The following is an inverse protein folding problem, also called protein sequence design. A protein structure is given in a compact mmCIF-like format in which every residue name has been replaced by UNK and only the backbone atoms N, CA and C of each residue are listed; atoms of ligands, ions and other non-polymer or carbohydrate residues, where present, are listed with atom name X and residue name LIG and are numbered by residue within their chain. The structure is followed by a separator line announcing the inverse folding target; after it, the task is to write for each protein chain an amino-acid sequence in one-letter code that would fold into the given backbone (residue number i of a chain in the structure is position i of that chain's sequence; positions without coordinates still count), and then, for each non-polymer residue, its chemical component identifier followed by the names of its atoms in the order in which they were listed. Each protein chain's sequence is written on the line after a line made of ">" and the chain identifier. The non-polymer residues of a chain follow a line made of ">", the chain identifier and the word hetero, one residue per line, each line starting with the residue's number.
data_IF_648591197967
#
_entry.id   IF_648591197967
#
_cell.length_a   1.000
_cell.length_b   1.000
_cell.length_c   1.000
_cell.angle_alpha   90.00
_cell.angle_beta   90.00
_cell.angle_gamma   90.00
#
_symmetry.space_group_name_H-M   'P 1'
#
loop_
_entity.id
_entity.type
_entity.pdbx_description
1 polymer ?
#
# COMPACT_ATOMS: atom_id res chain seq x y z
N UNK A 1 -20.12 4.07 -7.77
CA UNK A 1 -19.75 2.36 -7.53
C UNK A 1 -19.39 1.79 -6.36
N UNK A 2 -19.36 0.96 -5.97
CA UNK A 2 -19.53 0.73 -4.35
C UNK A 2 -18.12 -0.20 -4.51
N UNK A 3 -17.00 0.17 -3.50
CA UNK A 3 -15.39 -0.25 -3.56
C UNK A 3 -15.06 -0.83 -2.17
N UNK A 4 -15.13 -2.05 -2.08
CA UNK A 4 -14.65 -2.38 -0.29
C UNK A 4 -12.91 -1.66 -0.25
N UNK A 5 -12.50 -1.31 0.66
CA UNK A 5 -10.90 -1.21 1.01
C UNK A 5 -10.55 -1.78 2.18
N UNK A 6 -9.33 -2.70 1.45
CA UNK A 6 -9.10 -3.81 3.33
C UNK A 6 -7.74 -3.29 3.34
N UNK A 7 -7.62 -2.09 3.16
CA UNK A 7 -5.87 -1.78 3.60
C UNK A 7 -6.12 -1.56 5.39
N UNK A 8 -4.75 -0.98 5.91
CA UNK A 8 -4.72 -0.43 6.88
C UNK A 8 -6.02 0.76 7.66
N UNK A 9 -6.16 0.91 8.35
CA UNK A 9 -7.36 1.81 8.86
C UNK A 9 -6.97 2.96 8.11
N UNK A 10 -6.16 3.28 8.77
CA UNK A 10 -5.56 5.39 8.10
C UNK A 10 -5.26 5.41 6.79
N UNK A 11 -4.73 4.39 6.09
CA UNK A 11 -4.91 4.37 4.73
C UNK A 11 -6.09 3.99 3.86
N UNK A 12 -7.13 3.49 4.73
CA UNK A 12 -8.31 2.93 3.74
C UNK A 12 -9.04 4.63 4.49
N UNK A 13 -9.08 5.00 5.27
CA UNK A 13 -10.18 5.95 5.19
C UNK A 13 -9.64 7.41 4.47
N UNK A 14 -8.03 7.41 4.36
CA UNK A 14 -7.47 8.22 3.20
C UNK A 14 -8.17 8.34 1.85
N UNK A 15 -8.22 6.76 1.69
CA UNK A 15 -8.59 6.36 0.21
C UNK A 15 -9.94 6.57 0.35
N UNK A 16 -10.72 6.37 1.11
CA UNK A 16 -12.51 6.07 1.29
C UNK A 16 -12.75 7.92 0.91
N UNK A 17 -12.55 8.77 1.31
CA UNK A 17 -12.51 10.29 1.32
C UNK A 17 -12.58 10.55 0.04
N UNK A 18 -10.94 10.07 -1.09
CA UNK A 18 -9.99 10.31 -1.67
C UNK A 18 -11.39 9.71 -2.89
N UNK A 19 -12.28 8.66 -3.06
CA UNK A 19 -12.89 7.87 -3.77
C UNK A 19 -14.36 8.67 -3.28
N UNK A 20 -14.95 9.02 -2.30
CA UNK A 20 -16.17 9.71 -2.36
C UNK A 20 -16.27 10.75 -2.56
N UNK A 21 -14.76 11.76 -2.99
CA UNK A 21 -14.70 12.80 -3.24
C UNK A 21 -15.25 13.01 -5.06
N UNK A 22 -14.92 11.95 -5.35
CA UNK A 22 -15.11 11.51 -6.90
C UNK A 22 -16.42 10.81 -7.27
N UNK A 23 -17.76 10.57 -6.11
CA UNK A 23 -18.88 9.86 -6.18
C UNK A 23 -18.66 8.08 -5.76
N UNK A 24 -18.02 7.70 -5.52
CA UNK A 24 -18.01 6.00 -5.02
C UNK A 24 -18.42 5.89 -4.02
N UNK A 25 -18.87 5.06 -3.42
CA UNK A 25 -19.52 4.06 -2.20
C UNK A 25 -18.40 3.74 -1.48
N UNK A 26 -17.82 3.85 -0.63
CA UNK A 26 -16.79 2.88 0.31
C UNK A 26 -16.74 2.15 1.33
N UNK A 27 -16.72 1.06 1.30
CA UNK A 27 -16.92 0.52 2.60
C UNK A 27 -15.59 0.15 2.91
N UNK A 28 -15.23 0.54 4.20
CA UNK A 28 -13.57 0.17 4.88
C UNK A 28 -13.88 -0.90 5.70
N UNK A 29 -13.43 -1.93 5.18
CA UNK A 29 -12.64 -3.21 6.24
C UNK A 29 -11.50 -3.75 6.44
N UNK A 30 -10.94 -2.86 7.12
CA UNK A 30 -8.88 -3.06 7.36
C UNK A 30 -9.42 -4.13 7.61
N UNK A 31 -7.92 -4.86 6.91
CA UNK A 31 -7.59 -6.05 7.05
C UNK A 31 -6.52 -6.48 7.50
N UNK A 32 -5.30 -4.69 7.55
CA UNK A 32 -4.01 -5.19 8.20
C UNK A 32 -3.94 -4.02 9.30
N UNK A 33 -4.10 -4.66 10.24
CA UNK A 33 -3.44 -3.81 11.49
C UNK A 33 -1.86 -3.76 11.51
N UNK A 34 -1.37 -2.41 12.15
CA UNK A 34 -0.52 -2.09 12.15
C UNK A 34 0.09 -1.67 13.62
N UNK A 35 1.11 -2.52 13.78
CA UNK A 35 0.98 -2.74 15.30
C UNK A 35 2.60 -1.86 15.76
N UNK A 36 2.49 -0.97 16.21
CA UNK A 36 4.02 -0.55 16.55
C UNK A 36 4.65 -1.16 17.73
N UNK A 37 6.06 -0.68 17.39
CA UNK A 37 7.00 -1.26 18.54
C UNK A 37 7.20 -0.79 19.48
N UNK A 38 7.12 -0.73 20.81
CA UNK A 38 6.93 0.16 21.53
C UNK A 38 8.69 0.49 22.16
N UNK A 39 8.83 1.91 22.68
CA UNK A 39 10.32 1.81 22.95
C UNK A 39 11.37 1.92 21.99
N UNK A 40 11.23 2.01 20.77
CA UNK A 40 11.53 2.19 19.81
C UNK A 40 12.53 3.46 18.83
N UNK A 41 13.82 3.87 19.60
CA UNK A 41 13.85 5.05 19.35
C UNK A 41 14.89 4.90 18.32
N UNK A 42 14.72 5.99 17.23
CA UNK A 42 16.19 5.99 15.98
C UNK A 42 17.22 7.61 16.73
N UNK A 43 18.51 6.81 16.64
CA UNK A 43 19.51 7.93 16.79
C UNK A 43 19.60 8.02 15.81
N UNK A 44 19.70 9.90 15.75
CA UNK A 44 20.09 10.32 14.78
C UNK A 44 21.11 10.85 14.51
N UNK A 45 22.04 10.24 15.43
CA UNK A 45 23.87 10.97 15.35
C UNK A 45 24.42 10.16 13.96
N UNK A 46 24.85 11.25 13.07
CA UNK A 46 25.55 11.00 11.89
C UNK A 46 24.79 10.51 10.77
N UNK A 47 23.14 10.76 10.81
CA UNK A 47 22.00 10.45 9.94
C UNK A 47 21.99 11.52 8.66
N UNK A 48 21.85 11.31 7.31
CA UNK A 48 21.68 12.38 6.90
C UNK A 48 20.73 12.16 5.93
N UNK A 49 19.92 11.42 6.11
CA UNK A 49 18.41 11.07 5.95
C UNK A 49 17.44 10.00 6.30
N UNK A 50 16.53 9.93 6.18
CA UNK A 50 15.56 8.76 6.21
C UNK A 50 14.75 8.20 4.89
N UNK A 51 14.48 7.04 5.05
CA UNK A 51 13.67 6.48 3.74
C UNK A 51 12.34 5.86 4.52
N UNK A 52 11.65 6.07 4.15
CA UNK A 52 9.95 5.83 3.90
C UNK A 52 9.48 4.85 2.60
N UNK A 53 9.11 3.89 3.06
CA UNK A 53 8.31 3.31 1.52
C UNK A 53 6.84 2.81 1.34
N UNK A 54 6.58 3.33 2.65
CA UNK A 54 4.55 3.78 3.06
C UNK A 54 4.62 4.73 4.16
N UNK A 55 3.42 5.44 3.95
CA UNK A 55 2.92 6.49 5.03
C UNK A 55 2.88 5.54 6.35
N UNK A 56 2.37 4.24 6.38
CA UNK A 56 2.78 3.37 7.83
C UNK A 56 4.28 3.63 8.25
N UNK A 57 5.35 3.82 7.55
CA UNK A 57 6.60 3.92 8.05
C UNK A 57 6.96 5.73 8.18
N UNK A 58 6.46 6.21 7.59
CA UNK A 58 6.51 7.91 7.79
C UNK A 58 5.85 7.84 9.24
N UNK A 59 4.79 7.55 9.41
CA UNK A 59 4.30 8.12 10.86
C UNK A 59 5.11 7.08 11.91
N UNK A 60 5.78 6.07 11.59
CA UNK A 60 6.45 5.27 12.85
C UNK A 60 7.39 6.02 12.99
N UNK A 61 7.91 6.51 12.03
CA UNK A 61 8.94 7.84 11.64
C UNK A 61 8.85 8.51 12.83
N UNK A 62 7.77 9.26 12.52
CA UNK A 62 7.51 10.17 12.99
C UNK A 62 7.19 10.15 14.57
N UNK A 63 7.08 9.10 15.38
CA UNK A 63 6.88 8.74 16.85
C UNK A 63 8.33 7.94 17.28
N UNK A 64 9.26 7.53 16.34
CA UNK A 64 10.61 7.23 17.08
C UNK A 64 11.39 8.27 16.76
N UNK A 65 11.18 9.43 16.14
CA UNK A 65 12.27 10.93 16.09
C UNK A 65 11.36 12.20 16.09
N UNK A 66 11.89 12.81 16.87
CA UNK A 66 11.42 14.53 17.33
C UNK A 66 12.19 15.01 16.07
N UNK A 67 12.96 14.53 15.20
CA UNK A 67 13.94 15.37 14.53
C UNK A 67 12.97 15.64 13.13
N UNK A 68 12.86 16.77 12.67
CA UNK A 68 12.35 17.19 11.23
C UNK A 68 13.08 18.03 10.27
N UNK A 69 14.11 18.05 10.47
CA UNK A 69 14.93 18.94 9.12
C UNK A 69 16.12 17.85 8.60
N UNK A 70 16.17 16.34 8.76
CA UNK A 70 16.91 15.93 8.09
C UNK A 70 15.79 15.39 6.80
N UNK A 71 16.28 15.49 5.18
CA UNK A 71 15.25 14.60 4.67
C UNK A 71 14.97 13.03 4.30
N UNK A 72 13.84 13.49 4.02
CA UNK A 72 13.06 11.63 4.30
C UNK A 72 12.99 11.39 2.22
N UNK A 73 13.12 10.70 1.87
CA UNK A 73 12.91 10.15 0.66
C UNK A 73 12.21 9.11 1.04
N UNK A 74 10.68 9.16 -0.14
CA UNK A 74 9.47 8.64 -0.11
C UNK A 74 9.57 7.47 -1.29
N UNK A 75 8.93 6.09 -1.70
CA UNK A 75 8.99 5.47 -2.53
C UNK A 75 7.92 6.31 -3.36
N UNK A 76 6.97 6.94 -3.14
CA UNK A 76 5.62 7.57 -3.48
C UNK A 76 4.96 8.48 -2.81
N UNK A 77 4.19 9.20 -3.71
CA UNK A 77 3.80 10.78 -3.40
C UNK A 77 2.93 11.09 -2.20
N UNK A 78 2.05 9.39 -2.01
CA UNK A 78 1.26 9.27 -0.56
C UNK A 78 1.82 9.27 0.36
N UNK A 79 3.28 8.35 0.36
CA UNK A 79 4.00 8.03 1.49
C UNK A 79 4.57 9.74 1.87
N UNK A 80 5.64 10.31 0.53
CA UNK A 80 5.94 12.22 0.71
C UNK A 80 5.25 13.08 1.59
N UNK A 81 3.36 13.22 0.97
CA UNK A 81 2.94 13.79 1.37
C UNK A 81 2.41 13.62 3.31
N UNK A 82 2.15 12.45 3.43
CA UNK A 82 2.19 11.50 4.98
C UNK A 82 3.47 12.51 5.66
N UNK A 83 4.37 12.01 5.36
CA UNK A 83 5.81 12.68 6.06
C UNK A 83 5.52 14.15 5.53
N UNK A 84 5.44 15.09 4.88
CA UNK A 84 5.07 16.46 4.97
C UNK A 84 4.10 17.14 6.00
N UNK A 85 3.12 16.44 5.73
CA UNK A 85 2.28 16.31 6.64
C UNK A 85 2.49 16.48 8.21
N UNK A 86 3.47 15.44 8.28
CA UNK A 86 3.61 14.80 10.06
C UNK A 86 5.39 16.33 10.40
N UNK A 87 5.77 17.06 9.41
CA UNK A 87 6.38 17.98 9.55
C UNK A 87 7.75 18.01 9.30
N UNK A 88 7.74 16.62 8.42
CA UNK A 88 9.58 16.80 7.98
C UNK A 88 9.48 17.66 6.60
N UNK A 89 10.80 17.87 6.68
CA UNK A 89 11.72 18.84 5.69
C UNK A 89 12.81 18.57 5.75
N UNK A 90 13.37 18.44 3.94
CA UNK A 90 12.70 18.55 3.09
C UNK A 90 12.21 16.73 2.82
N UNK A 91 11.43 16.64 1.82
CA UNK A 91 10.91 15.62 1.66
C UNK A 91 10.85 15.23 0.10
N UNK A 92 11.23 14.10 -0.52
CA UNK A 92 11.50 13.82 -1.69
C UNK A 92 10.76 12.35 -2.31
N UNK A 93 9.92 12.67 -3.12
CA UNK A 93 8.95 11.68 -3.48
C UNK A 93 9.50 11.06 -4.88
N UNK A 94 10.10 9.57 -5.16
CA UNK A 94 10.56 9.22 -5.98
C UNK A 94 9.15 8.67 -7.23
N UNK A 95 8.33 8.93 -6.91
CA UNK A 95 6.81 8.74 -7.75
C UNK A 95 6.56 7.27 -8.19
N UNK A 96 7.39 6.25 -7.54
CA UNK A 96 7.84 4.95 -7.84
C UNK A 96 7.82 3.46 -7.67
N UNK A 97 8.85 3.16 -7.43
CA UNK A 97 9.05 1.72 -6.65
C UNK A 97 10.62 2.13 -5.78
N UNK A 98 10.86 0.69 -5.44
CA UNK A 98 12.20 0.71 -4.87
C UNK A 98 13.76 0.95 -5.36
N UNK A 99 13.20 0.62 -6.61
CA UNK A 99 14.55 1.08 -7.85
C UNK A 99 14.88 2.53 -8.05
N UNK A 100 13.16 3.34 -7.92
CA UNK A 100 13.00 4.68 -7.90
C UNK A 100 13.73 5.18 -7.28
N UNK A 101 13.12 4.47 -5.77
CA UNK A 101 13.82 5.50 -4.81
C UNK A 101 15.26 5.34 -4.45
N UNK A 102 15.63 4.05 -4.51
CA UNK A 102 17.63 4.09 -4.57
C UNK A 102 18.15 4.89 -5.51
N UNK A 103 17.38 5.20 -6.88
CA UNK A 103 17.89 6.28 -7.76
C UNK A 103 18.09 7.36 -7.78
N UNK A 104 16.82 7.43 -7.06
CA UNK A 104 16.55 9.02 -6.38
C UNK A 104 17.88 9.44 -5.11
N UNK A 105 18.03 8.69 -4.40
CA UNK A 105 18.72 9.13 -3.37
C UNK A 105 20.34 8.80 -4.15
N UNK A 106 20.82 8.31 -4.82
CA UNK A 106 22.15 8.17 -5.27
C UNK A 106 22.02 9.56 -5.85
N UNK A 107 21.22 9.84 -6.74
CA UNK A 107 21.59 11.04 -7.72
C UNK A 107 21.25 12.60 -6.70
N UNK A 108 20.44 12.45 -5.01
CA UNK A 108 20.81 13.69 -4.36
C UNK A 108 21.33 13.52 -3.05
N UNK A 109 22.01 12.33 -2.31
CA UNK A 109 23.04 12.21 -1.57
C UNK A 109 24.04 11.91 -1.54
N UNK A 110 24.72 11.89 -1.04
CA UNK A 110 26.77 11.05 -0.90
C UNK A 110 26.68 10.11 0.32
N UNK A 111 27.17 8.99 -0.17
CA UNK A 111 27.25 8.28 0.68
C UNK A 111 28.29 8.20 2.03
N UNK A 112 29.55 9.38 1.79
CA UNK A 112 29.97 10.02 2.58
C UNK A 112 29.37 10.84 3.63
N UNK A 113 27.99 11.70 3.22
CA UNK A 113 27.52 12.49 4.01
C UNK A 113 26.97 11.63 5.17
N UNK A 114 26.67 10.96 5.83
CA UNK A 114 26.76 9.67 6.71
C UNK A 114 25.43 9.02 6.50
N UNK A 115 24.84 7.85 7.61
CA UNK A 115 23.91 6.84 7.37
C UNK A 115 22.80 7.35 6.96
N UNK A 116 21.99 5.95 5.98
CA UNK A 116 20.62 6.49 5.90
C UNK A 116 19.97 5.54 6.93
N UNK A 117 18.83 6.14 7.40
CA UNK A 117 17.97 5.48 8.22
C UNK A 117 16.67 4.80 7.42
N UNK A 118 16.09 3.48 7.54
CA UNK A 118 15.18 2.98 6.82
C UNK A 118 14.06 2.35 8.13
N UNK A 119 13.00 3.55 8.18
CA UNK A 119 11.58 3.59 8.96
C UNK A 119 10.76 2.23 7.84
N UNK A 120 10.93 0.90 9.19
CA UNK A 120 10.57 -0.09 8.05
C UNK A 120 9.60 -0.90 9.28
N UNK A 121 9.22 -1.85 8.40
CA UNK A 121 7.80 -2.77 8.62
C UNK A 121 8.91 -3.97 9.80
N UNK A 122 8.39 -5.01 10.29
CA UNK A 122 9.24 -6.43 10.12
C UNK A 122 9.48 -6.98 8.85
N UNK A 123 8.28 -7.26 7.75
CA UNK A 123 8.38 -7.74 6.57
C UNK A 123 8.92 -6.47 5.57
N UNK A 124 9.68 -6.47 5.01
CA UNK A 124 10.34 -5.29 4.08
C UNK A 124 9.50 -5.75 2.52
N UNK A 125 8.68 -4.56 2.14
CA UNK A 125 8.87 -4.94 0.89
C UNK A 125 10.40 -4.61 -0.05
N UNK A 126 10.73 -5.62 -0.73
CA UNK A 126 12.17 -5.75 -1.66
C UNK A 126 13.18 -5.18 -1.15
N UNK A 127 14.36 -5.25 -1.46
CA UNK A 127 15.38 -5.09 -0.72
C UNK A 127 16.19 -3.47 -1.20
N UNK A 128 15.59 -2.54 -0.49
CA UNK A 128 16.28 -1.17 -0.96
C UNK A 128 17.21 -1.08 -0.20
N UNK A 129 17.60 -1.63 1.20
CA UNK A 129 18.42 -1.99 1.63
C UNK A 129 20.31 -2.24 0.81
N UNK A 130 19.53 -3.44 0.62
CA UNK A 130 20.88 -4.03 -0.77
C UNK A 130 21.14 -3.26 -1.74
N UNK A 131 20.42 -2.33 -2.27
CA UNK A 131 20.49 -1.66 -3.71
C UNK A 131 21.47 -0.32 -2.93
N UNK A 132 21.08 -0.11 -1.76
CA UNK A 132 21.00 1.63 -2.31
C UNK A 132 23.47 1.00 -1.28
N UNK A 133 23.27 -0.01 -0.67
CA UNK A 133 24.44 -0.30 -0.08
C UNK A 133 25.26 -0.55 -1.24
N UNK A 134 24.95 -1.12 -2.51
CA UNK A 134 25.52 -1.74 -3.76
C UNK A 134 25.77 -0.36 -4.21
N UNK A 135 25.35 0.71 -4.17
CA UNK A 135 26.13 1.80 -4.38
C UNK A 135 26.66 2.52 -3.36
N UNK A 136 27.03 2.20 -2.18
CA UNK A 136 28.15 2.38 -1.73
C UNK A 136 27.53 3.19 0.02
N UNK A 137 26.26 3.21 -0.21
CA UNK A 137 25.52 4.09 1.09
C UNK A 137 25.44 3.20 2.50
N UNK A 138 25.98 3.61 3.87
CA UNK A 138 25.35 3.13 4.82
C UNK A 138 24.13 3.12 5.32
N UNK A 139 22.99 1.89 5.40
CA UNK A 139 21.49 1.98 5.49
C UNK A 139 21.00 0.88 6.83
N UNK A 140 20.46 1.69 7.61
CA UNK A 140 20.18 1.15 8.74
C UNK A 140 18.65 1.17 8.35
N UNK A 141 18.71 -0.21 9.06
CA UNK A 141 16.82 -0.91 8.80
C UNK A 141 16.14 -1.12 10.28
N UNK A 142 15.27 -0.42 10.51
CA UNK A 142 14.92 0.17 11.73
C UNK A 142 13.40 -0.74 11.76
N UNK A 143 13.34 -1.68 12.47
CA UNK A 143 11.83 -1.89 12.54
C UNK A 143 10.88 -1.53 13.91
N UNK A 144 10.25 -0.59 13.52
CA UNK A 144 9.36 0.65 13.54
C UNK A 144 7.90 -0.10 14.10
N UNK A 145 7.34 -0.97 13.43
CA UNK A 145 5.82 -1.79 13.31
C UNK A 145 5.96 -2.94 12.83
N UNK A 146 5.10 -3.69 13.12
CA UNK A 146 4.73 -5.18 12.18
C UNK A 146 3.06 -4.88 11.69
N UNK A 147 3.23 -5.34 10.60
CA UNK A 147 1.80 -5.77 9.44
C UNK A 147 1.22 -6.61 9.60
N UNK A 148 -0.07 -6.73 10.93
CA UNK A 148 -0.35 -7.85 11.10
C UNK A 148 -1.81 -8.07 10.09
N UNK A 149 -1.83 -9.13 9.60
CA UNK A 149 -3.01 -8.96 8.63
C UNK A 149 -4.38 -10.17 9.36
N UNK A 150 -5.29 -9.55 9.13
CA UNK A 150 -6.45 -9.97 10.10
C UNK A 150 -6.56 -11.19 9.21
N UNK A 151 -6.95 -12.47 9.88
CA UNK A 151 -7.95 -13.71 9.72
C UNK A 151 -9.52 -13.96 9.57
N UNK A 152 -9.87 -12.48 9.48
CA UNK A 152 -11.55 -12.83 9.10
C UNK A 152 -11.47 -11.15 9.22
N UNK A 153 -13.05 -11.00 8.14
CA UNK A 153 -13.63 -9.65 8.14
C UNK A 153 -14.24 -9.22 9.21
N UNK A 154 -13.92 -7.79 9.69
CA UNK A 154 -14.90 -7.33 10.89
C UNK A 154 -16.18 -7.42 10.78
N UNK A 155 -17.00 -7.49 12.11
CA UNK A 155 -18.79 -7.42 12.13
C UNK A 155 -19.40 -6.94 11.21
N UNK A 156 -20.92 -7.63 11.19
CA UNK A 156 -21.87 -7.55 9.84
C UNK A 156 -22.35 -6.92 9.23
N UNK A 157 -21.75 -4.90 9.07
CA UNK A 157 -21.93 -3.77 8.06
C UNK A 157 -22.08 -4.58 6.88
N UNK A 158 -20.93 -5.48 6.32
CA UNK A 158 -20.07 -5.81 5.42
C UNK A 158 -21.17 -6.76 4.65
N UNK A 159 -22.19 -7.94 5.21
CA UNK A 159 -22.86 -8.76 4.86
C UNK A 159 -24.05 -8.41 3.61
N UNK A 160 -24.93 -7.25 4.56
CA UNK A 160 -26.05 -6.72 4.16
C UNK A 160 -25.23 -5.84 2.84
N UNK A 161 -23.95 -4.97 2.81
CA UNK A 161 -23.51 -4.45 1.70
C UNK A 161 -23.14 -5.33 0.24
N UNK A 162 -22.20 -6.53 0.57
CA UNK A 162 -22.09 -7.29 -0.13
C UNK A 162 -23.08 -7.81 -1.26
N UNK A 163 -24.14 -7.76 -0.60
CA UNK A 163 -25.10 -8.59 -1.06
C UNK A 163 -26.07 -7.49 -2.70
N UNK A 164 -25.21 -6.63 -2.45
CA UNK A 164 -25.51 -5.25 -3.59
C UNK A 164 -24.40 -5.02 -4.49
N UNK A 165 -24.69 -5.35 -5.50
CA UNK A 165 -23.30 -5.03 -6.87
C UNK A 165 -21.95 -4.33 -6.40
N UNK A 166 -21.33 -5.53 -5.79
CA UNK A 166 -19.88 -5.10 -5.18
C UNK A 166 -19.15 -4.56 -6.70
N UNK A 167 -18.34 -3.59 -7.15
CA UNK A 167 -18.26 -3.54 -8.06
C UNK A 167 -16.66 -3.68 -7.92
N UNK A 168 -15.92 -3.76 -7.10
CA UNK A 168 -14.59 -3.52 -6.97
C UNK A 168 -13.68 -3.82 -5.62
N UNK A 169 -12.76 -3.96 -5.78
CA UNK A 169 -11.85 -3.73 -4.70
C UNK A 169 -10.20 -3.30 -4.65
N UNK A 170 -10.08 -2.42 -3.69
CA UNK A 170 -8.80 -2.18 -3.38
C UNK A 170 -7.77 -2.92 -2.19
N UNK A 171 -6.62 -3.43 -3.23
CA UNK A 171 -6.05 -3.91 -2.07
C UNK A 171 -4.50 -3.76 -2.04
N UNK A 172 -4.14 -4.24 -0.56
CA UNK A 172 -2.60 -4.40 -0.31
C UNK A 172 -2.08 -5.67 0.71
N UNK A 173 -3.05 -6.84 0.06
CA UNK A 173 -2.88 -7.62 0.77
C UNK A 173 -2.50 -8.66 -0.41
N UNK A 174 -1.23 -9.71 0.55
CA UNK A 174 -0.46 -10.38 -0.24
C UNK A 174 -1.08 -11.59 -0.97
N UNK A 175 -0.89 -12.36 -2.21
CA UNK A 175 -1.75 -12.98 -2.85
C UNK A 175 -2.48 -14.10 -2.44
N UNK A 176 -2.01 -15.21 -1.41
CA UNK A 176 -2.72 -15.96 -0.55
C UNK A 176 -3.78 -15.88 0.20
N UNK A 177 -4.44 -14.71 0.68
CA UNK A 177 -5.27 -13.74 1.73
C UNK A 177 -6.70 -13.28 0.77
N UNK A 178 -6.58 -12.99 -0.70
CA UNK A 178 -7.58 -12.84 -1.33
C UNK A 178 -8.75 -13.75 -1.15
N UNK A 179 -8.79 -15.09 -0.45
CA UNK A 179 -9.60 -15.95 -0.19
C UNK A 179 -10.86 -15.60 0.47
N UNK A 180 -10.60 -14.63 1.44
CA UNK A 180 -11.11 -14.18 3.08
C UNK A 180 -12.48 -13.04 2.02
N UNK A 181 -12.25 -12.68 0.80
CA UNK A 181 -12.99 -11.86 0.27
C UNK A 181 -14.44 -12.21 -0.59
N UNK A 182 -15.48 -11.98 -0.65
CA UNK A 182 -16.71 -12.78 -1.17
C UNK A 182 -16.21 -12.88 -2.86
N UNK A 183 -16.81 -13.60 -3.52
CA UNK A 183 -16.53 -14.13 -5.10
C UNK A 183 -16.86 -12.55 -5.69
N UNK A 184 -16.10 -12.02 -6.43
CA UNK A 184 -17.17 -10.54 -7.33
C UNK A 184 -18.16 -11.24 -8.50
N UNK A 185 -18.83 -10.26 -8.38
CA UNK A 185 -19.29 -10.59 -9.95
C UNK A 185 -18.49 -9.74 -11.00
N UNK A 186 -19.26 -9.73 -12.29
CA UNK A 186 -18.52 -9.54 -13.08
C UNK A 186 -17.37 -8.11 -13.17
N UNK A 187 -16.22 -8.84 -13.50
CA UNK A 187 -14.53 -7.60 -12.91
C UNK A 187 -14.70 -6.62 -13.98
N UNK A 188 -14.78 -5.36 -13.20
CA UNK A 188 -13.98 -3.86 -13.97
C UNK A 188 -12.68 -3.56 -13.00
N UNK A 189 -11.53 -4.11 -13.69
CA UNK A 189 -9.99 -3.57 -13.24
C UNK A 189 -10.25 -1.92 -13.59
N UNK A 190 -10.42 -1.51 -12.35
CA UNK A 190 -9.97 0.00 -12.07
C UNK A 190 -8.45 1.12 -11.89
N UNK A 191 -7.82 1.31 -13.22
CA UNK A 191 -6.59 1.56 -13.02
C UNK A 191 -5.97 3.06 -13.08
N UNK A 192 -5.41 3.74 -11.90
CA UNK A 192 -4.67 5.02 -12.24
C UNK A 192 -4.43 5.23 -13.56
N UNK A 193 -4.86 6.26 -14.25
CA UNK A 193 -4.22 6.51 -15.79
C UNK A 193 -2.70 6.88 -15.40
N UNK A 194 -1.62 6.17 -15.99
CA UNK A 194 0.03 6.06 -15.99
C UNK A 194 0.27 4.66 -15.73
N UNK A 195 0.90 4.45 -16.64
CA UNK A 195 1.26 2.89 -17.01
C UNK A 195 2.68 2.12 -16.18
N UNK A 196 3.06 1.12 -16.17
CA UNK A 196 3.82 0.35 -17.33
C UNK A 196 3.83 -0.84 -17.68
N UNK A 197 3.99 -0.98 -18.67
CA UNK A 197 3.37 -2.03 -20.01
C UNK A 197 3.84 -3.62 -19.67
N UNK A 198 4.69 -3.92 -18.64
CA UNK A 198 5.75 -5.13 -18.45
C UNK A 198 4.53 -6.34 -17.78
N UNK A 199 3.70 -5.87 -17.12
CA UNK A 199 3.24 -6.42 -16.43
C UNK A 199 2.06 -6.68 -17.39
N UNK A 200 1.43 -6.29 -18.49
CA UNK A 200 -0.17 -6.63 -19.16
C UNK A 200 0.42 -7.60 -19.96
N UNK A 201 1.82 -8.13 -20.53
CA UNK A 201 2.29 -9.11 -21.11
C UNK A 201 1.96 -10.29 -20.73
N UNK A 202 2.32 -10.15 -19.13
CA UNK A 202 2.34 -11.80 -18.39
C UNK A 202 1.19 -12.12 -18.05
N UNK A 203 0.06 -10.97 -17.95
CA UNK A 203 -0.91 -11.45 -17.97
C UNK A 203 -1.88 -11.86 -19.12
N UNK A 204 -1.48 -11.93 -20.38
CA UNK A 204 -2.61 -12.73 -21.30
C UNK A 204 -1.96 -13.79 -21.79
N UNK A 205 -0.90 -13.93 -21.23
CA UNK A 205 -0.05 -15.58 -21.72
C UNK A 205 -0.64 -16.50 -20.37
N UNK A 206 -0.88 -15.94 -18.96
CA UNK A 206 -1.53 -16.91 -18.10
C UNK A 206 -3.05 -17.10 -18.03
N UNK A 207 -3.83 -16.38 -18.70
CA UNK A 207 -5.46 -16.85 -19.19
C UNK A 207 -6.15 -16.58 -20.38
N UNK A 208 -5.49 -17.28 -21.08
CA UNK A 208 -6.37 -17.62 -22.28
C UNK A 208 -8.17 -18.61 -21.87
N UNK A 209 -9.37 -17.71 -21.94
CA UNK A 209 -10.35 -18.66 -21.80
C UNK A 209 -10.39 -19.75 -22.80
N UNK A 210 -10.73 -21.07 -21.96
CA UNK A 210 -10.72 -22.00 -22.50
C UNK A 210 -12.59 -21.84 -22.69
N UNK A 211 -13.04 -22.21 -24.37
CA UNK A 211 -14.21 -22.40 -24.91
C UNK A 211 -14.96 -23.82 -24.60
N UNK A 212 -15.41 -23.41 -22.91
CA UNK A 212 -16.40 -24.19 -22.65
C UNK A 212 -16.68 -23.87 -21.20
N UNK A 213 -17.83 -23.29 -21.01
CA UNK A 213 -18.20 -23.32 -19.42
C UNK A 213 -20.30 -22.81 -20.08
N UNK A 214 -20.95 -23.86 -19.83
CA UNK A 214 -22.56 -23.29 -20.04
C UNK A 214 -22.76 -22.81 -19.24
N UNK A 215 -23.98 -21.53 -20.35
CA UNK A 215 -25.13 -20.69 -19.64
C UNK A 215 -26.13 -21.66 -18.61
N UNK A 216 -26.20 -21.74 -17.15
CA UNK A 216 -26.93 -22.05 -16.51
C UNK A 216 -28.27 -20.72 -16.72
N UNK A 217 -29.86 -20.81 -16.91
CA UNK A 217 -30.49 -19.74 -17.19
C UNK A 217 -31.37 -20.13 -15.72
N UNK A 218 -32.12 -18.90 -14.80
CA UNK A 218 -33.05 -19.47 -13.96
C UNK A 218 -34.42 -20.22 -14.68
N UNK A 219 -34.99 -20.06 -13.61
CA UNK A 219 -36.73 -20.55 -14.42
C UNK A 219 -37.50 -20.14 -14.40
N UNK A 220 -38.48 -19.80 -14.84
CA UNK A 220 -39.49 -18.59 -15.45
C UNK A 220 -40.83 -18.48 -14.28
N UNK A 221 -40.93 -17.28 -13.75
CA UNK A 221 -42.16 -17.00 -12.86
C UNK A 221 -43.41 -17.73 -13.26
N UNK A 222 -44.60 -18.32 -12.47
CA UNK A 222 -45.69 -18.79 -12.86
C UNK A 222 -46.72 -17.94 -13.25
N UNK A 223 -47.32 -18.18 -14.17
CA UNK A 223 -48.61 -17.22 -14.35
C UNK A 223 -49.78 -16.48 -13.55
N UNK A 224 -50.40 -15.79 -13.93
CA UNK A 224 -51.30 -15.75 -12.98
C UNK A 224 -52.76 -15.90 -14.06
N UNK A 225 -53.67 -17.03 -13.14
CA UNK A 225 -55.17 -16.77 -13.80
C UNK A 225 -56.19 -16.13 -15.07
#
# INVERSE_FOLDING_TARGET
>A
MRLLITRSAEEADSLATLLGAKGHDCLVAPLIEIVPRPGVAIDTTGVQGFLVTSANGARALSRATARRDLPVYAVGDASARCAADLGFVPVHSADGDVEALAALVAATARPRDGRLVHAAAATLAGDLAGRLRGAGFSVDCITLYDSVTATSLPPPRHKAWLHGHLTGFCFSLPAPRRRLLPSPGPRVPIWPRGRPTAFRRRWRRRWRPSASAGFWSPPAPPKPT
#
